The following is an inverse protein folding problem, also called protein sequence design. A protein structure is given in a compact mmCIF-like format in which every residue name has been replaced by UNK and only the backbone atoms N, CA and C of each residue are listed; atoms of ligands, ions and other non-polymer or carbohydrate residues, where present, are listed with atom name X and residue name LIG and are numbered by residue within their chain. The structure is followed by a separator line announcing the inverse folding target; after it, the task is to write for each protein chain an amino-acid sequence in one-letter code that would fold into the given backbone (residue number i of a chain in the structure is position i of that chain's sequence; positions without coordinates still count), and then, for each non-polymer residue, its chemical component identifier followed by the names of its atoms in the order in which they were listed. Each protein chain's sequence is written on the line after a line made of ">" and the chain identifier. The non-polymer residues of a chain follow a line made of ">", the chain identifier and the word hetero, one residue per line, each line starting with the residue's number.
data_IF_491681983687
#
_entry.id   IF_491681983687
#
_cell.length_a   1.000
_cell.length_b   1.000
_cell.length_c   1.000
_cell.angle_alpha   90.00
_cell.angle_beta   90.00
_cell.angle_gamma   90.00
#
_symmetry.space_group_name_H-M   'P 1'
#
loop_
_entity.id
_entity.type
_entity.pdbx_description
1 polymer ?
#
# COMPACT_ATOMS: atom_id res chain seq x y z
N UNK A 1 -14.23 31.15 1.53
CA UNK A 1 -12.64 31.36 2.37
C UNK A 1 -12.85 30.04 2.19
N UNK A 2 -11.48 29.73 1.00
CA UNK A 2 -10.99 28.35 1.12
C UNK A 2 -9.46 28.08 2.28
N UNK A 3 -10.11 27.90 3.30
CA UNK A 3 -9.10 28.04 4.31
C UNK A 3 -7.46 27.33 3.87
N UNK A 4 -6.96 27.54 3.84
CA UNK A 4 -5.50 27.00 3.36
C UNK A 4 -5.35 25.70 4.74
N UNK A 5 -4.96 24.78 3.68
CA UNK A 5 -4.86 23.44 4.18
C UNK A 5 -3.35 23.68 5.16
N UNK A 6 -3.54 23.71 5.94
CA UNK A 6 -1.75 22.83 6.51
C UNK A 6 -1.55 21.76 6.52
N UNK A 7 -0.51 21.64 5.77
CA UNK A 7 -0.15 19.85 5.37
C UNK A 7 0.28 19.28 6.64
N UNK A 8 0.81 20.18 7.46
CA UNK A 8 1.61 19.55 8.47
C UNK A 8 0.60 18.89 9.36
N UNK A 9 -0.70 19.35 9.22
CA UNK A 9 -1.64 18.46 10.44
C UNK A 9 -2.21 17.11 9.91
N UNK A 10 -1.61 16.80 8.52
CA UNK A 10 -1.91 15.81 7.34
C UNK A 10 -1.06 14.50 7.57
N UNK A 11 0.53 15.13 6.95
CA UNK A 11 1.20 14.56 7.18
C UNK A 11 2.48 14.15 8.38
N UNK A 12 2.46 12.37 8.53
CA UNK A 12 3.24 12.57 9.44
C UNK A 12 4.79 11.90 9.34
N UNK A 13 5.59 12.00 10.48
CA UNK A 13 7.41 11.82 10.14
C UNK A 13 7.70 10.16 10.46
N UNK A 14 6.67 8.94 10.94
CA UNK A 14 6.80 7.97 11.57
C UNK A 14 5.14 6.86 11.02
N UNK A 15 5.38 5.85 11.43
CA UNK A 15 4.28 5.20 10.90
C UNK A 15 3.37 4.95 12.35
N UNK A 16 4.12 5.07 13.95
CA UNK A 16 3.65 5.38 14.93
C UNK A 16 2.36 6.22 15.06
N UNK A 17 2.96 7.87 14.53
CA UNK A 17 2.31 9.04 14.90
C UNK A 17 1.44 8.81 13.89
N UNK A 18 1.46 8.37 12.83
CA UNK A 18 0.82 7.95 11.20
C UNK A 18 -0.63 7.11 12.25
N UNK A 19 -0.34 5.95 12.50
CA UNK A 19 -1.20 5.03 13.38
C UNK A 19 -2.16 5.76 14.12
N UNK A 20 -1.37 6.35 15.33
CA UNK A 20 -2.15 6.82 16.05
C UNK A 20 -3.38 8.33 16.09
N UNK A 21 -2.87 8.60 14.74
CA UNK A 21 -3.57 9.94 14.28
C UNK A 21 -4.87 9.19 13.15
N UNK A 22 -4.26 7.90 12.84
CA UNK A 22 -5.62 7.59 11.88
C UNK A 22 -6.77 6.86 13.47
N UNK A 23 -6.28 6.25 14.05
CA UNK A 23 -6.83 5.82 15.46
C UNK A 23 -8.36 6.27 15.88
N UNK A 24 -7.35 8.36 15.63
CA UNK A 24 -8.05 9.07 16.49
C UNK A 24 -9.05 9.73 15.52
N UNK A 25 -9.01 8.95 14.44
CA UNK A 25 -10.03 9.65 13.42
C UNK A 25 -11.48 8.67 14.03
N UNK A 26 -11.55 7.52 14.69
CA UNK A 26 -12.76 6.82 15.11
C UNK A 26 -13.89 7.87 15.52
N UNK A 27 -13.30 8.51 16.70
CA UNK A 27 -14.46 9.70 17.68
C UNK A 27 -15.27 10.17 16.51
N UNK A 28 -14.29 11.39 15.48
CA UNK A 28 -14.88 11.90 14.16
C UNK A 28 -15.70 10.93 13.37
N UNK A 29 -15.38 9.82 13.77
CA UNK A 29 -16.38 9.36 12.44
C UNK A 29 -17.79 8.40 13.09
N UNK A 30 -18.02 8.50 14.56
CA UNK A 30 -18.54 7.77 15.18
C UNK A 30 -19.82 8.96 14.92
N UNK A 31 -19.44 10.28 15.02
CA UNK A 31 -20.43 11.37 14.76
C UNK A 31 -21.72 10.86 13.54
N UNK A 32 -20.92 10.63 12.29
CA UNK A 32 -21.96 10.28 11.46
C UNK A 32 -22.25 8.81 11.23
N UNK A 33 -21.52 7.64 11.87
CA UNK A 33 -21.29 6.60 12.05
C UNK A 33 -21.42 5.97 13.33
N UNK A 34 -22.61 5.92 14.33
CA UNK A 34 -22.33 5.52 15.56
C UNK A 34 -21.83 4.67 16.03
N UNK A 35 -21.90 3.08 15.32
CA UNK A 35 -21.36 2.14 15.47
C UNK A 35 -20.55 1.75 14.71
N UNK A 36 -19.24 3.15 14.42
CA UNK A 36 -17.92 2.65 13.94
C UNK A 36 -17.42 1.88 14.92
N UNK A 37 -16.09 1.12 14.73
CA UNK A 37 -15.21 0.14 15.11
C UNK A 37 -13.91 0.37 14.76
N UNK A 38 -13.11 0.64 15.41
CA UNK A 38 -11.91 -0.05 15.25
C UNK A 38 -11.72 -1.69 15.35
N UNK A 39 -11.02 -1.57 14.47
CA UNK A 39 -10.46 -3.21 13.97
C UNK A 39 -8.92 -3.54 13.96
N UNK A 40 -7.84 -4.05 14.62
CA UNK A 40 -6.41 -4.19 14.86
C UNK A 40 -6.02 -5.41 14.13
N UNK A 41 -5.51 -5.70 13.05
CA UNK A 41 -4.33 -6.95 12.99
C UNK A 41 -3.10 -6.67 12.88
N UNK A 42 -2.40 -7.42 13.58
CA UNK A 42 -0.95 -7.24 13.58
C UNK A 42 -0.37 -8.27 12.23
N UNK A 43 0.47 -7.76 11.81
CA UNK A 43 1.36 -8.11 10.55
C UNK A 43 3.09 -8.67 10.80
N UNK A 44 3.23 -9.11 10.68
CA UNK A 44 4.64 -9.60 10.65
C UNK A 44 4.91 -10.25 12.47
N UNK A 45 6.29 -10.60 12.77
CA UNK A 45 6.23 -11.32 13.95
C UNK A 45 7.07 -10.59 14.80
N UNK A 46 7.59 -9.46 14.55
CA UNK A 46 8.60 -9.11 15.52
C UNK A 46 8.37 -7.49 15.72
N UNK A 47 8.17 -6.54 14.96
CA UNK A 47 7.98 -5.15 14.90
C UNK A 47 6.09 -5.27 15.16
N UNK A 48 5.71 -3.85 16.46
CA UNK A 48 4.52 -3.67 16.50
C UNK A 48 4.13 -2.92 14.95
N UNK A 49 3.71 -3.77 14.34
CA UNK A 49 3.32 -3.51 12.72
C UNK A 49 1.34 -3.88 13.01
N UNK A 50 0.59 -3.29 12.77
CA UNK A 50 -0.74 -3.78 12.85
C UNK A 50 -1.06 -3.00 11.35
N UNK A 51 -2.75 -3.73 10.64
CA UNK A 51 -3.04 -3.25 9.60
C UNK A 51 -4.57 -2.85 10.74
N UNK A 52 -5.26 -1.44 10.71
CA UNK A 52 -6.23 -0.66 11.37
C UNK A 52 -7.09 -0.68 10.27
N UNK A 53 -8.15 -1.17 10.78
CA UNK A 53 -9.72 -0.71 9.49
C UNK A 53 -10.54 -0.06 10.94
N UNK A 54 -11.20 1.00 10.07
CA UNK A 54 -12.56 1.75 11.06
C UNK A 54 -13.57 1.57 9.91
N UNK A 55 -14.27 1.02 10.46
CA UNK A 55 -15.39 0.15 9.94
C UNK A 55 -16.90 0.66 10.22
N UNK A 56 -17.81 1.18 9.84
CA UNK A 56 -19.39 0.74 10.21
C UNK A 56 -20.18 0.68 9.11
N UNK A 57 -21.17 -0.10 9.22
CA UNK A 57 -22.37 -0.47 8.42
C UNK A 57 -22.89 1.41 7.82
N UNK A 58 -23.89 1.45 6.95
CA UNK A 58 -25.06 2.48 6.83
C UNK A 58 -26.13 2.82 8.23
N UNK A 59 -26.63 3.55 8.58
CA UNK A 59 -27.33 3.54 9.19
C UNK A 59 -29.00 2.84 9.54
N UNK A 60 -29.39 2.91 8.42
CA UNK A 60 -30.48 2.75 7.77
C UNK A 60 -30.63 1.22 6.45
N UNK A 61 -30.05 1.71 4.99
CA UNK A 61 -29.72 0.35 4.04
C UNK A 61 -28.57 0.13 4.01
N UNK A 62 -28.39 -0.93 4.54
CA UNK A 62 -26.75 -0.79 3.41
C UNK A 62 -26.28 -1.30 2.24
N UNK A 63 -26.69 -0.36 1.40
CA UNK A 63 -26.94 -0.15 0.06
C UNK A 63 -25.27 -0.26 -0.73
N UNK A 64 -24.23 0.54 0.12
CA UNK A 64 -23.32 1.16 -0.07
C UNK A 64 -21.74 1.13 0.68
N UNK A 65 -21.22 1.00 0.28
CA UNK A 65 -19.72 1.38 1.37
C UNK A 65 -18.17 2.19 0.23
N UNK A 66 -17.98 3.17 1.13
CA UNK A 66 -17.29 4.37 0.69
C UNK A 66 -15.50 3.60 1.40
N UNK A 67 -15.29 2.74 0.54
CA UNK A 67 -13.46 2.43 0.87
C UNK A 67 -12.20 2.70 0.65
N UNK A 68 -11.63 3.06 1.50
CA UNK A 68 -10.01 4.15 1.14
C UNK A 68 -8.86 2.84 2.13
N UNK A 69 -8.00 2.98 1.32
CA UNK A 69 -6.93 2.24 1.64
C UNK A 69 -5.52 2.75 1.44
N UNK A 70 -4.81 2.55 2.45
CA UNK A 70 -3.72 3.66 2.32
C UNK A 70 -2.24 2.44 2.71
N UNK A 71 -1.64 2.61 1.94
CA UNK A 71 0.30 1.72 2.48
C UNK A 71 0.14 0.93 1.47
N UNK A 72 -0.80 0.49 0.76
CA UNK A 72 0.08 -0.83 -0.47
C UNK A 72 1.69 -0.82 -0.44
N UNK A 73 2.17 0.11 -0.94
CA UNK A 73 3.09 0.62 -1.17
C UNK A 73 3.67 1.57 0.13
N UNK A 74 4.15 0.55 1.30
CA UNK A 74 4.56 1.19 2.49
C UNK A 74 5.29 2.60 2.72
N UNK A 75 6.19 3.02 1.78
CA UNK A 75 6.41 4.35 1.98
C UNK A 75 5.91 5.66 1.16
N UNK A 76 4.29 5.31 0.39
CA UNK A 76 3.62 5.85 0.06
C UNK A 76 2.44 5.98 1.06
N UNK A 77 2.06 5.48 2.00
CA UNK A 77 1.04 4.91 2.98
C UNK A 77 1.02 6.52 3.96
N UNK A 78 2.48 7.28 4.14
CA UNK A 78 2.05 8.84 4.40
C UNK A 78 1.50 9.54 3.52
N UNK A 79 1.54 9.63 2.65
CA UNK A 79 0.29 10.59 1.61
C UNK A 79 -1.12 9.95 1.83
N UNK A 80 -0.91 8.25 1.19
CA UNK A 80 -2.24 8.11 1.85
C UNK A 80 -3.12 8.14 2.96
N UNK A 81 -2.50 8.00 4.63
CA UNK A 81 -2.97 8.41 5.49
C UNK A 81 -3.53 9.69 5.26
N UNK A 82 -2.75 10.51 4.68
CA UNK A 82 -2.69 12.32 4.74
C UNK A 82 -4.26 12.13 4.33
N UNK A 83 -4.22 11.78 2.94
CA UNK A 83 -5.70 12.07 2.12
C UNK A 83 -6.88 11.62 3.16
N UNK A 84 -6.89 10.19 3.50
CA UNK A 84 -7.76 9.74 4.94
C UNK A 84 -8.29 10.77 5.45
N UNK A 85 -7.18 11.31 6.42
CA UNK A 85 -7.53 12.15 7.21
C UNK A 85 -8.23 13.85 6.91
N UNK A 86 -7.56 13.75 6.22
CA UNK A 86 -8.44 15.06 5.20
C UNK A 86 -9.88 15.10 4.49
N UNK A 87 -10.04 13.76 4.27
CA UNK A 87 -11.43 13.24 3.91
C UNK A 87 -12.06 13.50 4.77
N UNK A 88 -11.78 12.48 6.14
CA UNK A 88 -12.46 12.52 7.51
C UNK A 88 -12.87 14.18 7.85
N UNK A 89 -11.90 15.26 7.65
CA UNK A 89 -11.93 16.21 7.80
C UNK A 89 -13.15 17.03 7.64
N UNK A 90 -12.87 16.99 6.16
CA UNK A 90 -14.04 18.01 4.74
C UNK A 90 -14.69 17.34 4.41
N UNK A 91 -14.81 15.86 4.05
CA UNK A 91 -15.87 15.29 2.85
C UNK A 91 -16.23 14.18 3.78
N UNK A 92 -16.43 13.96 4.75
CA UNK A 92 -17.29 12.67 6.08
C UNK A 92 -18.61 13.08 5.83
N UNK A 93 -18.92 14.22 6.09
CA UNK A 93 -20.14 14.54 6.44
C UNK A 93 -21.06 14.07 4.61
N UNK A 94 -20.38 14.87 3.36
CA UNK A 94 -20.55 14.77 2.25
C UNK A 94 -21.17 13.21 1.57
N UNK A 95 -20.89 11.94 2.54
CA UNK A 95 -21.63 10.86 2.50
C UNK A 95 -22.78 10.58 3.18
N UNK A 96 -23.70 9.87 2.40
CA UNK A 96 -25.00 10.02 3.07
C UNK A 96 -25.15 8.70 3.42
N UNK A 97 -25.29 8.61 5.39
CA UNK A 97 -24.74 7.51 6.19
C UNK A 97 -25.78 6.98 5.88
N UNK A 98 -27.18 7.14 5.69
CA UNK A 98 -28.39 6.19 5.55
C UNK A 98 -28.18 5.00 4.70
N UNK A 99 -27.87 5.50 3.44
CA UNK A 99 -27.63 4.40 2.61
C UNK A 99 -25.94 3.63 2.46
N UNK A 100 -25.01 4.26 2.83
CA UNK A 100 -23.55 4.40 2.67
C UNK A 100 -22.97 4.09 4.12
N UNK A 101 -22.12 2.86 3.88
CA UNK A 101 -21.27 2.36 5.31
C UNK A 101 -19.67 2.95 5.02
N UNK A 102 -18.96 2.81 6.03
CA UNK A 102 -17.50 3.48 5.46
C UNK A 102 -16.25 2.32 6.11
N UNK A 103 -15.53 2.22 5.38
CA UNK A 103 -14.29 1.45 5.56
C UNK A 103 -13.37 2.29 5.00
N UNK A 104 -12.41 2.49 6.23
CA UNK A 104 -10.97 3.09 5.77
C UNK A 104 -9.84 2.15 6.53
N UNK A 105 -8.60 1.94 5.59
CA UNK A 105 -7.75 0.44 6.66
C UNK A 105 -6.39 1.80 6.12
N UNK A 106 -5.75 1.54 7.27
CA UNK A 106 -4.29 2.34 7.72
C UNK A 106 -3.32 0.77 8.52
N UNK A 107 -2.43 0.92 7.81
CA UNK A 107 -2.04 0.87 6.32
C UNK A 107 -1.69 -0.51 6.21
N UNK A 108 -2.04 -0.68 5.06
CA UNK A 108 -1.79 -1.91 4.31
C UNK A 108 -0.35 -3.11 3.89
N UNK A 109 0.48 -2.04 4.82
CA UNK A 109 1.98 -2.40 4.30
C UNK A 109 2.86 -1.62 5.68
N UNK A 110 2.77 -2.06 6.81
CA UNK A 110 2.59 -1.30 8.10
C UNK A 110 4.43 -1.42 8.30
N UNK A 111 5.22 -2.50 7.88
CA UNK A 111 6.42 -2.69 7.96
C UNK A 111 7.02 -1.53 6.50
N UNK A 112 6.78 -2.04 5.95
CA UNK A 112 7.33 -1.03 4.50
C UNK A 112 7.16 0.37 5.54
N UNK A 113 5.86 1.17 5.70
CA UNK A 113 5.56 2.50 5.90
C UNK A 113 6.81 2.74 6.97
N UNK A 114 6.73 1.85 8.23
CA UNK A 114 7.81 2.21 9.39
C UNK A 114 9.13 2.14 8.54
N UNK A 115 9.86 1.75 7.71
CA UNK A 115 10.67 1.67 7.29
C UNK A 115 11.46 2.35 5.86
N UNK A 116 10.12 3.34 5.45
CA UNK A 116 10.51 3.88 4.35
C UNK A 116 10.82 3.46 3.20
N UNK A 117 9.94 2.04 3.26
CA UNK A 117 10.04 1.21 2.10
C UNK A 117 8.75 1.28 1.10
N UNK A 118 8.90 0.93 -0.14
CA UNK A 118 7.89 0.54 -0.85
C UNK A 118 7.17 -0.71 -0.53
N UNK A 119 8.10 -1.92 -0.28
CA UNK A 119 8.23 -3.34 -0.24
C UNK A 119 7.81 -3.64 1.22
N UNK A 120 7.36 -4.82 1.56
CA UNK A 120 7.20 -5.50 2.87
C UNK A 120 8.72 -6.18 3.01
N UNK A 121 8.60 -6.57 4.05
CA UNK A 121 9.96 -7.29 5.04
C UNK A 121 10.73 -8.05 4.03
N UNK A 122 9.88 -9.02 3.37
CA UNK A 122 10.41 -10.41 2.72
C UNK A 122 10.91 -9.99 0.98
N UNK A 123 11.12 -8.15 1.07
CA UNK A 123 11.04 -7.58 -0.35
C UNK A 123 9.83 -7.82 -1.08
N UNK A 124 8.58 -8.00 -1.05
CA UNK A 124 7.57 -8.01 -2.14
C UNK A 124 6.99 -6.68 -1.73
N UNK A 125 6.54 -6.59 -3.11
CA UNK A 125 5.64 -5.39 -4.03
C UNK A 125 4.10 -6.52 -3.64
N UNK A 126 3.26 -5.37 -2.84
CA UNK A 126 1.90 -5.88 -2.88
C UNK A 126 1.47 -5.62 -4.22
N UNK A 127 1.48 -4.89 -4.97
CA UNK A 127 0.74 -4.60 -5.96
C UNK A 127 0.92 -5.31 -7.04
N UNK A 128 1.84 -6.82 -6.90
CA UNK A 128 1.91 -7.51 -7.81
C UNK A 128 1.84 -9.26 -6.91
N UNK A 129 1.21 -9.16 -5.50
CA UNK A 129 1.21 -10.39 -4.64
C UNK A 129 0.21 -10.81 -4.05
N UNK A 130 -0.92 -9.92 -5.38
CA UNK A 130 -2.66 -10.12 -4.79
C UNK A 130 -3.19 -11.05 -5.79
N UNK A 131 -3.41 -12.20 -5.74
CA UNK A 131 -3.75 -13.33 -6.44
C UNK A 131 -5.31 -13.66 -6.04
N UNK A 132 -6.04 -14.11 -7.05
CA UNK A 132 -7.29 -14.72 -6.40
C UNK A 132 -7.18 -15.96 -6.02
N UNK A 133 -6.70 -16.84 -6.53
CA UNK A 133 -6.37 -18.18 -6.08
C UNK A 133 -5.07 -18.33 -5.75
N UNK A 134 -4.46 -18.99 -4.98
CA UNK A 134 -2.67 -19.13 -4.85
C UNK A 134 -1.76 -19.77 -6.09
N UNK A 135 -2.88 -20.58 -6.98
CA UNK A 135 -2.25 -21.56 -7.81
C UNK A 135 -2.27 -20.11 -8.87
N UNK A 136 -2.79 -19.17 -9.23
CA UNK A 136 -2.26 -18.13 -9.79
C UNK A 136 -1.05 -17.21 -9.75
N UNK A 137 -0.32 -17.54 -8.94
CA UNK A 137 1.34 -17.05 -8.55
C UNK A 137 1.77 -17.38 -10.38
N UNK A 138 2.06 -16.33 -11.44
CA UNK A 138 2.75 -16.41 -12.14
C UNK A 138 3.94 -16.86 -12.10
N UNK A 139 4.24 -18.59 -12.51
CA UNK A 139 5.73 -18.82 -12.35
C UNK A 139 6.44 -18.49 -13.73
N UNK A 140 6.24 -17.77 -14.88
CA UNK A 140 6.47 -17.78 -16.08
C UNK A 140 7.04 -15.94 -16.56
N UNK A 141 8.37 -15.99 -16.33
CA UNK A 141 9.06 -15.34 -17.75
C UNK A 141 8.87 -13.54 -18.14
N UNK A 142 9.19 -13.15 -16.93
CA UNK A 142 9.87 -11.14 -17.45
C UNK A 142 11.11 -11.72 -17.74
N UNK A 143 10.91 -12.49 -19.49
CA UNK A 143 12.57 -12.34 -20.20
C UNK A 143 13.24 -11.21 -20.06
N UNK A 144 12.34 -10.02 -20.55
CA UNK A 144 13.17 -8.84 -20.64
C UNK A 144 13.93 -8.56 -19.18
N UNK A 145 13.34 -8.93 -17.81
CA UNK A 145 13.81 -8.88 -16.65
C UNK A 145 14.83 -9.18 -16.29
N UNK A 146 14.67 -10.72 -17.07
CA UNK A 146 15.90 -11.59 -16.61
C UNK A 146 17.56 -11.12 -17.50
N UNK A 147 17.20 -10.79 -18.66
CA UNK A 147 18.25 -9.82 -19.70
C UNK A 147 18.77 -8.63 -19.03
N UNK A 148 18.19 -8.06 -18.21
CA UNK A 148 18.19 -6.93 -17.35
C UNK A 148 18.77 -6.86 -16.12
N UNK A 149 18.67 -7.75 -15.44
CA UNK A 149 18.97 -8.73 -14.33
C UNK A 149 19.54 -7.73 -13.32
N UNK A 150 20.82 -7.53 -13.86
CA UNK A 150 22.11 -7.29 -13.60
C UNK A 150 21.67 -5.57 -12.86
N UNK A 151 20.72 -5.01 -13.62
CA UNK A 151 20.10 -3.19 -13.33
C UNK A 151 19.73 -3.28 -12.09
N UNK A 152 18.76 -4.65 -12.09
CA UNK A 152 17.81 -4.76 -11.28
C UNK A 152 17.71 -5.72 -9.57
N UNK A 153 18.94 -6.35 -9.95
CA UNK A 153 19.20 -7.20 -8.80
C UNK A 153 20.32 -6.09 -8.27
N UNK A 154 20.46 -5.78 -7.00
CA UNK A 154 21.68 -5.49 -6.04
C UNK A 154 22.36 -6.66 -5.46
N UNK A 155 24.07 -6.31 -6.32
CA UNK A 155 24.76 -7.90 -5.62
C UNK A 155 24.99 -7.29 -4.57
N UNK A 156 25.37 -6.34 -3.75
CA UNK A 156 25.94 -5.49 -2.54
C UNK A 156 24.80 -4.58 -1.79
N UNK A 157 25.14 -4.43 -0.46
CA UNK A 157 24.71 -2.76 -0.01
C UNK A 157 25.15 -2.28 -0.59
N UNK A 158 24.84 -0.89 -1.17
CA UNK A 158 25.05 0.20 -1.13
C UNK A 158 26.07 1.07 0.04
N UNK A 159 27.31 1.51 -1.21
CA UNK A 159 28.59 1.69 -0.22
C UNK A 159 28.53 3.37 -0.14
N UNK A 160 28.67 4.19 -1.73
CA UNK A 160 28.38 5.43 -2.20
C UNK A 160 27.47 5.30 -2.66
N UNK A 161 26.39 6.07 -2.39
CA UNK A 161 24.74 6.55 -2.99
C UNK A 161 25.20 7.40 -4.49
N UNK A 162 26.08 8.63 -4.04
CA UNK A 162 26.05 9.48 -5.44
C UNK A 162 26.75 8.66 -6.58
N UNK A 163 27.86 7.59 -6.13
CA UNK A 163 28.49 7.20 -7.31
C UNK A 163 27.57 5.94 -7.99
N UNK A 164 27.29 5.42 -6.95
CA UNK A 164 25.73 3.91 -7.52
C UNK A 164 25.06 4.54 -7.99
N UNK A 165 24.66 5.59 -7.66
CA UNK A 165 23.33 6.60 -8.58
C UNK A 165 23.54 6.80 -9.93
N UNK A 166 24.72 7.35 -9.97
CA UNK A 166 25.66 7.50 -11.33
C UNK A 166 25.83 6.52 -12.41
N UNK A 167 26.20 5.56 -11.95
CA UNK A 167 26.49 4.07 -12.13
C UNK A 167 24.83 3.21 -12.89
N UNK A 168 24.05 3.44 -11.62
CA UNK A 168 22.79 2.99 -12.16
C UNK A 168 21.71 3.73 -13.27
N UNK A 169 22.06 4.83 -13.54
CA UNK A 169 21.74 5.73 -14.58
C UNK A 169 22.09 5.44 -15.77
N UNK A 170 23.51 5.16 -15.88
CA UNK A 170 24.64 5.16 -16.72
C UNK A 170 23.76 3.71 -17.43
N UNK A 171 23.83 2.70 -16.44
CA UNK A 171 23.07 1.14 -16.68
C UNK A 171 21.93 1.45 -17.70
N UNK A 172 21.08 2.13 -16.69
CA UNK A 172 19.73 2.41 -17.23
C UNK A 172 19.68 3.00 -18.62
N UNK A 173 20.35 3.62 -18.95
CA UNK A 173 20.27 4.90 -20.19
C UNK A 173 21.18 3.96 -21.35
N UNK A 174 21.98 2.94 -21.25
CA UNK A 174 22.37 1.65 -21.90
C UNK A 174 21.68 0.66 -22.24
N UNK A 175 20.34 0.28 -20.87
CA UNK A 175 19.51 -0.55 -20.95
C UNK A 175 18.12 0.04 -22.06
N UNK A 176 17.67 1.02 -21.85
CA UNK A 176 16.98 2.09 -22.76
C UNK A 176 17.76 2.19 -24.42
N UNK A 177 18.70 1.90 -24.36
CA UNK A 177 19.01 2.18 -25.74
C UNK A 177 19.29 0.89 -26.81
N UNK A 178 19.59 -0.78 -25.62
CA UNK A 178 19.39 -2.02 -26.19
C UNK A 178 18.09 -2.36 -26.22
N UNK A 179 16.94 -1.98 -25.26
CA UNK A 179 15.67 -3.02 -25.17
C UNK A 179 14.61 -1.52 -26.26
N UNK A 180 14.85 -0.48 -26.38
CA UNK A 180 13.86 0.15 -26.22
C UNK A 180 13.42 0.51 -24.88
N UNK A 181 12.56 2.04 -24.95
CA UNK A 181 11.75 2.34 -23.62
C UNK A 181 10.82 1.61 -23.08
N UNK A 182 9.74 0.86 -24.25
CA UNK A 182 9.09 -0.03 -24.13
C UNK A 182 9.55 -1.32 -23.56
N UNK A 183 10.53 -1.58 -23.98
CA UNK A 183 10.94 -2.85 -23.07
C UNK A 183 10.92 -2.85 -21.33
N UNK A 184 12.21 -1.80 -21.23
CA UNK A 184 11.91 -1.71 -19.76
C UNK A 184 10.54 -1.25 -18.92
N UNK A 185 10.20 -0.38 -19.66
CA UNK A 185 8.62 -0.38 -19.26
C UNK A 185 8.20 -1.34 -18.70
N UNK A 186 7.82 -2.14 -19.86
CA UNK A 186 7.24 -3.62 -19.62
C UNK A 186 7.62 -4.69 -18.70
N UNK A 187 9.06 -4.99 -18.63
CA UNK A 187 9.62 -5.26 -17.30
C UNK A 187 9.35 -4.72 -15.95
N UNK A 188 9.41 -3.48 -15.86
CA UNK A 188 8.84 -2.98 -14.52
C UNK A 188 7.53 -3.10 -14.09
N UNK A 189 6.20 -2.87 -15.42
CA UNK A 189 4.89 -2.99 -15.12
C UNK A 189 4.54 -4.47 -14.53
N UNK A 190 4.81 -5.50 -14.67
CA UNK A 190 4.78 -6.87 -15.20
C UNK A 190 4.65 -7.06 -13.43
N UNK A 191 6.01 -7.01 -13.24
CA UNK A 191 6.60 -7.24 -11.73
C UNK A 191 7.53 -8.51 -11.99
N UNK A 192 8.25 -9.20 -11.40
CA UNK A 192 8.79 -10.08 -11.46
C UNK A 192 8.85 -11.62 -9.95
N UNK A 193 9.04 -12.75 -9.98
CA UNK A 193 8.75 -13.66 -9.49
C UNK A 193 9.88 -14.65 -9.05
N UNK A 194 11.42 -14.18 -9.82
CA UNK A 194 12.34 -15.19 -9.77
C UNK A 194 12.97 -14.64 -9.38
N UNK A 195 13.28 -13.11 -8.87
CA UNK A 195 14.81 -13.00 -8.27
C UNK A 195 14.14 -12.17 -7.05
N UNK A 196 14.08 -12.63 -5.74
CA UNK A 196 13.82 -12.44 -4.63
C UNK A 196 14.40 -10.90 -3.89
N UNK A 197 15.86 -10.74 -4.36
CA UNK A 197 16.47 -9.75 -4.04
C UNK A 197 16.22 -8.48 -5.12
N UNK A 198 15.61 -9.08 -6.19
CA UNK A 198 15.63 -7.87 -7.53
C UNK A 198 14.30 -6.57 -7.03
N UNK A 199 13.66 -5.83 -7.46
CA UNK A 199 13.53 -4.47 -7.18
C UNK A 199 11.91 -4.97 -8.15
N UNK A 200 10.73 -5.19 -7.48
CA UNK A 200 8.99 -5.37 -7.90
C UNK A 200 9.16 -6.82 -7.74
N UNK A 201 9.90 -7.82 -6.91
CA UNK A 201 9.96 -8.87 -6.56
C UNK A 201 8.02 -9.22 -6.14
N UNK A 202 7.38 -10.14 -7.03
CA UNK A 202 5.96 -10.16 -6.45
C UNK A 202 6.11 -11.06 -5.24
N UNK A 203 6.89 -12.04 -4.74
CA UNK A 203 6.74 -13.03 -3.59
C UNK A 203 6.47 -14.66 -4.47
N UNK A 204 6.69 -15.60 -3.84
CA UNK A 204 6.41 -16.54 -4.13
C UNK A 204 5.10 -17.32 -3.26
N UNK A 205 4.74 -16.83 -2.37
CA UNK A 205 3.62 -17.20 -2.31
C UNK A 205 2.65 -15.82 -1.04
N UNK A 206 1.38 -15.84 -1.24
CA UNK A 206 0.48 -14.64 -0.97
C UNK A 206 1.20 -13.99 0.86
N UNK A 207 1.42 -12.50 0.77
CA UNK A 207 1.66 -11.89 2.00
C UNK A 207 0.35 -11.90 2.98
N UNK A 208 0.93 -11.97 3.86
CA UNK A 208 -0.46 -12.13 5.20
C UNK A 208 -1.04 -10.44 5.09
N UNK A 209 -0.43 -9.53 4.62
CA UNK A 209 -0.68 -8.31 4.20
C UNK A 209 -2.14 -8.47 2.93
N UNK A 210 -2.07 -8.73 2.56
CA UNK A 210 -2.73 -9.27 1.02
C UNK A 210 -3.97 -10.22 1.48
N UNK A 211 -3.98 -11.22 2.03
CA UNK A 211 -4.50 -11.93 2.87
C UNK A 211 -5.92 -11.57 3.65
N UNK A 212 -5.48 -10.94 4.59
CA UNK A 212 -5.91 -10.15 5.79
C UNK A 212 -6.80 -9.10 4.95
N UNK A 213 -6.42 -8.26 3.88
CA UNK A 213 -7.24 -7.49 3.27
C UNK A 213 -8.22 -7.87 2.70
N UNK A 214 -8.17 -9.06 1.47
CA UNK A 214 -9.07 -9.77 1.21
C UNK A 214 -10.48 -10.42 2.11
N UNK A 215 -10.07 -10.38 3.47
CA UNK A 215 -10.86 -10.87 4.56
C UNK A 215 -12.03 -9.95 4.49
N UNK A 216 -11.47 -8.10 4.59
CA UNK A 216 -12.08 -7.46 4.07
C UNK A 216 -12.95 -7.34 3.19
N UNK A 217 -12.32 -7.23 1.66
CA UNK A 217 -13.07 -6.90 0.39
C UNK A 217 -14.29 -8.12 0.50
N UNK A 218 -14.01 -9.52 0.95
CA UNK A 218 -14.88 -10.31 1.05
C UNK A 218 -16.65 -10.20 1.59
N UNK A 219 -15.74 -9.27 3.10
CA UNK A 219 -17.10 -9.24 3.80
C UNK A 219 -17.91 -8.10 2.70
N UNK A 220 -17.15 -6.96 2.77
CA UNK A 220 -17.60 -5.92 1.96
C UNK A 220 -18.40 -6.78 0.76
N UNK A 221 -18.04 -7.33 0.19
CA UNK A 221 -18.82 -7.93 -0.91
C UNK A 221 -19.68 -8.63 -0.86
N UNK A 222 -19.77 -9.31 0.17
CA UNK A 222 -20.81 -10.20 1.07
C UNK A 222 -22.25 -9.75 1.54
N UNK A 223 -22.07 -7.92 1.47
CA UNK A 223 -23.24 -7.34 2.68
C UNK A 223 -23.70 -6.59 1.52
N UNK A 224 -22.89 -6.17 0.41
CA UNK A 224 -23.85 -5.65 -0.78
C UNK A 224 -24.31 -6.44 -2.11
#
# INVERSE_FOLDING_TARGET
>A
MVSVIDINNYFKNNYEESRETFRGLLSKIQEVWPEAKLYQHAIGEKEDNSIDVIYAEATSSNDKVALLTSGEHGIEGYAGAAVIHLFVDHYLASIDPSTTGICLVHAINPWGMRHFRRVTENNVDLNRNYFLEETDIPYDLNENYEKESHIFLPKKPVDVISKEKTELYEALSKGMMNEGYKGIKQAKGMGQFQFDRGVYFGGYEEEPSGSYIKTWQRHLLGQF
#
